data_IF_496665270630
#
_entry.id   IF_496665270630
#
_cell.length_a   1.000
_cell.length_b   1.000
_cell.length_c   1.000
_cell.angle_alpha   90.00
_cell.angle_beta   90.00
_cell.angle_gamma   90.00
#
_symmetry.space_group_name_H-M   'P 1'
#
loop_
_entity.id
_entity.type
_entity.pdbx_description
1 polymer ?
#
# COMPACT_ATOMS: atom_id res chain seq x y z
N UNK A 1 -17.88 -3.85 -43.71
CA UNK A 1 -18.84 -3.82 -42.52
C UNK A 1 -18.21 -4.11 -41.17
N UNK A 2 -17.34 -3.37 -40.69
CA UNK A 2 -16.62 -4.81 -39.02
C UNK A 2 -17.09 -3.41 -38.12
N UNK A 3 -17.87 -4.78 -37.05
CA UNK A 3 -18.46 -4.66 -35.95
C UNK A 3 -17.71 -3.65 -34.92
N UNK A 4 -17.44 -2.72 -34.56
CA UNK A 4 -17.10 -2.30 -32.97
C UNK A 4 -18.01 -2.47 -32.21
N UNK A 5 -17.43 -3.56 -31.24
CA UNK A 5 -18.24 -4.54 -29.76
C UNK A 5 -17.36 -4.74 -29.08
N UNK A 6 -16.43 -3.54 -28.11
CA UNK A 6 -15.82 -4.46 -27.35
C UNK A 6 -15.82 -3.24 -26.14
N UNK A 7 -16.67 -2.73 -25.73
CA UNK A 7 -15.99 -1.96 -24.39
C UNK A 7 -16.94 -3.02 -23.19
N UNK A 8 -16.02 -3.56 -21.96
CA UNK A 8 -16.42 -3.65 -21.24
C UNK A 8 -17.83 -3.44 -20.25
N UNK A 9 -18.77 -4.14 -20.29
CA UNK A 9 -19.95 -3.07 -19.67
C UNK A 9 -19.66 -2.85 -18.22
N UNK A 10 -20.34 -1.49 -18.28
CA UNK A 10 -20.40 -0.84 -16.74
C UNK A 10 -21.40 -2.52 -15.51
N UNK A 11 -21.70 -2.83 -16.44
CA UNK A 11 -23.05 -4.46 -15.50
C UNK A 11 -21.97 -5.28 -14.38
N UNK A 12 -20.32 -5.30 -15.34
CA UNK A 12 -19.74 -5.91 -14.57
C UNK A 12 -18.56 -5.82 -12.95
N UNK A 13 -19.08 -4.19 -12.55
CA UNK A 13 -18.89 -3.94 -11.76
C UNK A 13 -19.43 -4.53 -10.19
N UNK A 14 -20.55 -4.78 -10.61
CA UNK A 14 -21.07 -5.40 -9.20
C UNK A 14 -20.98 -6.44 -8.70
N UNK A 15 -20.09 -7.79 -9.64
CA UNK A 15 -19.90 -9.09 -9.09
C UNK A 15 -18.32 -9.12 -8.60
N UNK A 16 -17.34 -7.88 -8.56
CA UNK A 16 -15.98 -7.87 -8.25
C UNK A 16 -16.14 -8.14 -6.86
N UNK A 17 -14.97 -8.89 -5.97
CA UNK A 17 -14.84 -8.94 -4.77
C UNK A 17 -13.74 -7.44 -4.64
N UNK A 18 -13.01 -7.44 -3.35
CA UNK A 18 -12.07 -6.69 -2.86
C UNK A 18 -11.32 -6.69 -3.64
N UNK A 19 -10.92 -8.12 -3.48
CA UNK A 19 -9.19 -8.44 -4.38
C UNK A 19 -9.50 -8.44 -5.39
N UNK A 20 -10.45 -8.41 -6.10
CA UNK A 20 -9.99 -8.06 -8.01
C UNK A 20 -10.06 -7.04 -8.24
N UNK A 21 -10.72 -5.79 -7.69
CA UNK A 21 -10.42 -4.39 -7.38
C UNK A 21 -9.04 -4.30 -7.11
N UNK A 22 -8.15 -4.34 -6.22
CA UNK A 22 -7.04 -4.71 -5.87
C UNK A 22 -6.00 -5.03 -7.44
N UNK A 23 -6.57 -6.13 -7.52
CA UNK A 23 -5.56 -6.88 -8.77
C UNK A 23 -5.72 -6.53 -9.70
N UNK A 24 -7.01 -5.72 -10.51
CA UNK A 24 -7.16 -5.01 -11.54
C UNK A 24 -6.45 -3.42 -11.70
N UNK A 25 -6.35 -2.77 -10.33
CA UNK A 25 -5.56 -1.68 -10.16
C UNK A 25 -4.27 -2.02 -10.37
N UNK A 26 -3.68 -2.92 -9.41
CA UNK A 26 -2.06 -2.95 -9.49
C UNK A 26 -1.91 -3.75 -11.14
N UNK A 27 -2.66 -3.98 -12.06
CA UNK A 27 -2.47 -4.56 -12.97
C UNK A 27 -2.38 -3.13 -14.14
N UNK A 28 -2.96 -2.09 -13.79
CA UNK A 28 -3.29 -1.29 -14.46
C UNK A 28 -1.95 0.13 -14.43
N UNK A 29 -1.48 -0.12 -13.01
CA UNK A 29 -0.54 1.09 -12.58
C UNK A 29 0.59 1.10 -13.76
N UNK A 30 1.11 2.14 -14.58
CA UNK A 30 2.09 2.83 -15.13
C UNK A 30 2.42 4.16 -15.10
N UNK A 31 3.57 4.28 -15.20
CA UNK A 31 4.08 5.64 -15.25
C UNK A 31 5.06 5.87 -16.59
N UNK A 32 4.20 6.62 -17.74
CA UNK A 32 4.33 6.75 -18.94
C UNK A 32 5.92 7.71 -19.83
N UNK A 33 5.59 8.56 -18.64
CA UNK A 33 6.87 9.51 -19.00
C UNK A 33 7.54 11.11 -17.84
N UNK A 34 7.98 11.50 -18.19
CA UNK A 34 8.17 12.86 -17.22
C UNK A 34 9.25 12.46 -16.33
N UNK A 35 9.86 11.50 -16.03
CA UNK A 35 10.80 11.36 -14.79
C UNK A 35 11.90 11.81 -14.58
N UNK A 36 12.23 12.46 -13.19
CA UNK A 36 13.57 13.11 -13.90
C UNK A 36 14.82 12.20 -13.82
N UNK A 37 15.83 12.73 -14.63
CA UNK A 37 16.69 11.86 -14.95
C UNK A 37 17.79 10.88 -14.01
N UNK A 38 17.67 9.58 -14.01
CA UNK A 38 18.35 8.92 -13.36
C UNK A 38 17.57 8.44 -12.28
N UNK A 39 16.31 8.38 -12.85
CA UNK A 39 14.91 7.49 -11.31
C UNK A 39 14.41 6.41 -12.24
N UNK A 40 14.68 5.51 -11.39
CA UNK A 40 14.18 4.16 -12.40
C UNK A 40 12.78 3.75 -11.40
N UNK A 41 11.71 3.46 -11.81
CA UNK A 41 10.21 3.02 -11.46
C UNK A 41 10.45 1.36 -10.92
N UNK A 42 10.13 0.92 -9.98
CA UNK A 42 9.82 0.00 -9.36
C UNK A 42 8.20 -0.73 -9.71
N UNK A 43 8.50 -1.48 -11.08
CA UNK A 43 6.84 -2.16 -11.45
C UNK A 43 6.85 -3.23 -11.19
N UNK A 44 6.60 -4.03 -10.19
CA UNK A 44 6.85 -5.63 -9.99
C UNK A 44 5.30 -6.29 -10.37
N UNK A 45 4.46 -5.64 -10.52
CA UNK A 45 3.08 -6.32 -11.34
C UNK A 45 3.59 -6.51 -12.96
N UNK A 46 4.78 -6.42 -13.31
CA UNK A 46 4.77 -6.74 -14.71
C UNK A 46 5.73 -7.65 -14.75
N UNK A 47 6.04 -8.12 -12.95
CA UNK A 47 7.11 -9.91 -13.61
C UNK A 47 5.56 -10.91 -13.62
N UNK A 48 5.74 -11.83 -13.46
CA UNK A 48 4.83 -13.04 -13.56
C UNK A 48 5.06 -13.62 -11.77
N UNK A 49 6.25 -13.92 -11.51
CA UNK A 49 6.16 -14.14 -10.21
C UNK A 49 5.40 -13.59 -9.07
N UNK A 50 5.83 -11.68 -9.39
CA UNK A 50 5.20 -11.21 -8.31
C UNK A 50 3.69 -10.87 -8.07
N UNK A 51 3.13 -10.51 -9.91
CA UNK A 51 1.97 -11.41 -10.12
C UNK A 51 0.79 -12.51 -9.85
N UNK A 52 1.95 -13.40 -9.66
CA UNK A 52 0.66 -15.10 -9.02
C UNK A 52 0.91 -14.80 -7.48
N UNK A 53 2.36 -14.22 -7.21
CA UNK A 53 2.06 -13.98 -5.08
C UNK A 53 0.87 -13.21 -4.62
N UNK A 54 0.90 -11.48 -5.84
CA UNK A 54 0.17 -10.67 -5.38
C UNK A 54 -1.65 -11.65 -5.30
N UNK A 55 -2.05 -12.64 -6.64
CA UNK A 55 -3.00 -12.85 -6.65
C UNK A 55 -3.62 -13.94 -5.85
N UNK A 56 -2.11 -14.80 -5.01
CA UNK A 56 -2.52 -15.76 -4.46
C UNK A 56 -2.92 -14.86 -2.66
N UNK A 57 -2.06 -14.15 -2.35
CA UNK A 57 -2.33 -13.21 -1.18
C UNK A 57 -3.74 -11.98 -0.87
N UNK A 58 -3.95 -11.61 -2.26
CA UNK A 58 -5.03 -10.86 -2.06
C UNK A 58 -6.22 -11.34 -2.30
N UNK A 59 -6.23 -12.90 -3.10
CA UNK A 59 -7.44 -14.10 -2.88
C UNK A 59 -7.50 -14.50 -1.71
N UNK A 60 -6.44 -14.80 -0.79
CA UNK A 60 -6.58 -15.14 0.31
C UNK A 60 -7.64 -14.30 1.42
N UNK A 61 -7.12 -12.98 1.49
CA UNK A 61 -7.37 -11.82 2.52
C UNK A 61 -8.64 -11.07 1.99
N UNK A 62 -8.73 -10.95 0.42
CA UNK A 62 -9.91 -9.85 0.62
C UNK A 62 -10.11 -10.68 -0.10
N UNK A 63 -10.94 -11.94 -0.33
CA UNK A 63 -12.65 -12.13 -1.47
C UNK A 63 -13.60 -12.06 -0.76
N UNK A 64 -14.00 -11.07 -0.35
CA UNK A 64 -14.94 -10.45 0.21
C UNK A 64 -15.84 -9.02 -0.29
N UNK A 65 -16.66 -8.70 0.19
CA UNK A 65 -16.73 -6.94 -0.08
C UNK A 65 -16.89 -5.86 0.94
N UNK A 66 -16.27 -6.21 2.45
CA UNK A 66 -16.22 -5.95 3.85
C UNK A 66 -15.67 -4.34 3.53
N UNK A 67 -15.81 -3.06 4.03
CA UNK A 67 -15.02 -1.81 4.21
C UNK A 67 -13.87 -2.33 4.85
N UNK A 68 -12.91 -1.56 4.82
CA UNK A 68 -11.56 -1.78 5.20
C UNK A 68 -10.94 -0.12 5.46
N UNK A 69 -10.50 0.14 6.61
CA UNK A 69 -9.62 1.00 6.83
C UNK A 69 -8.10 1.12 5.95
N UNK A 70 -7.93 2.38 5.00
CA UNK A 70 -6.76 2.60 4.58
C UNK A 70 -5.87 3.05 5.20
N UNK A 71 -3.83 2.56 4.81
CA UNK A 71 -2.91 2.37 5.57
C UNK A 71 -1.96 3.10 4.16
N UNK A 72 -2.22 4.05 4.79
CA UNK A 72 -0.94 4.52 3.82
C UNK A 72 0.59 4.59 3.62
N UNK A 73 1.73 4.04 3.22
CA UNK A 73 2.69 3.97 3.52
C UNK A 73 3.47 5.31 2.53
N UNK A 74 4.49 5.29 2.35
CA UNK A 74 5.06 6.85 1.02
C UNK A 74 5.19 5.64 -0.02
N UNK A 75 6.12 4.78 -0.47
CA UNK A 75 5.68 4.25 -1.72
C UNK A 75 6.85 3.12 -1.58
N UNK A 76 6.68 1.57 -2.33
CA UNK A 76 7.47 0.65 -2.50
C UNK A 76 8.62 0.70 -2.41
N UNK A 77 9.24 0.01 -1.31
CA UNK A 77 10.98 -0.44 -1.55
C UNK A 77 11.48 -1.19 -2.03
N UNK A 78 12.92 -1.03 -2.38
CA UNK A 78 13.60 -1.90 -3.68
C UNK A 78 13.62 -4.10 -2.54
N UNK A 79 13.43 -3.52 -1.57
CA UNK A 79 13.77 -5.04 -0.93
C UNK A 79 12.15 -5.78 -0.19
N UNK A 80 11.39 -5.10 -0.09
CA UNK A 80 9.82 -5.73 0.38
C UNK A 80 8.90 -5.87 -1.14
N UNK A 81 7.88 -4.57 -0.97
CA UNK A 81 6.92 -4.49 -1.90
C UNK A 81 7.33 -4.16 -3.31
N UNK A 82 8.97 -3.86 -3.79
CA UNK A 82 9.27 -3.14 -4.70
C UNK A 82 9.56 -4.66 -5.62
N UNK A 83 9.46 -5.93 -4.77
CA UNK A 83 9.49 -7.16 -5.29
C UNK A 83 8.65 -7.80 -5.35
N UNK A 84 7.99 -7.90 -4.27
CA UNK A 84 6.58 -8.54 -3.91
C UNK A 84 5.45 -8.41 -4.73
N UNK A 85 5.57 -6.91 -4.70
CA UNK A 85 4.13 -6.27 -5.14
C UNK A 85 2.87 -5.83 -3.99
N UNK A 86 3.40 -6.91 -2.21
CA UNK A 86 2.80 -6.60 -1.46
C UNK A 86 3.11 -5.65 -0.49
N UNK A 87 2.38 -4.35 -0.37
CA UNK A 87 2.92 -3.21 0.38
C UNK A 87 3.57 -4.05 1.82
N UNK A 88 4.70 -3.61 2.48
CA UNK A 88 5.45 -3.62 3.85
C UNK A 88 5.58 -5.16 3.86
N UNK A 89 5.50 -6.00 2.99
CA UNK A 89 5.63 -7.55 2.88
C UNK A 89 7.25 -8.15 1.79
N UNK A 90 7.87 -8.47 2.26
CA UNK A 90 9.10 -9.10 1.98
C UNK A 90 9.01 -10.56 1.88
N UNK A 91 9.65 -11.54 1.21
CA UNK A 91 9.51 -12.76 0.71
C UNK A 91 9.77 -13.49 1.91
N UNK A 92 10.47 -13.23 3.04
CA UNK A 92 10.32 -13.94 4.28
C UNK A 92 8.72 -13.75 4.98
N UNK A 93 8.59 -12.55 5.08
CA UNK A 93 6.65 -12.35 5.78
C UNK A 93 6.43 -13.37 4.85
N UNK A 94 6.13 -13.12 3.78
CA UNK A 94 5.14 -13.55 2.71
C UNK A 94 4.81 -14.85 3.09
N UNK A 95 6.14 -16.11 3.39
CA UNK A 95 6.48 -17.43 3.58
C UNK A 95 5.70 -17.47 4.88
N UNK A 96 6.54 -17.29 5.84
CA UNK A 96 6.20 -17.48 7.66
C UNK A 96 5.02 -16.62 8.09
N UNK A 97 4.05 -16.05 7.80
CA UNK A 97 3.13 -15.62 8.21
C UNK A 97 1.96 -15.65 7.48
N UNK A 98 2.34 -15.25 6.02
CA UNK A 98 0.86 -15.53 4.94
C UNK A 98 1.08 -17.39 4.24
N UNK A 99 1.88 -17.95 4.92
CA UNK A 99 1.97 -19.74 4.18
C UNK A 99 1.79 -19.32 2.63
N UNK A 100 2.34 -18.35 2.07
CA UNK A 100 2.78 -18.17 0.45
C UNK A 100 4.19 -18.47 0.04
N UNK A 101 4.21 -19.68 -0.05
CA UNK A 101 6.29 -20.16 -0.54
C UNK A 101 6.48 -19.30 -1.73
N UNK A 102 7.68 -18.54 -1.79
CA UNK A 102 8.55 -18.35 -3.12
C UNK A 102 9.68 -18.16 -3.57
N UNK A 103 10.53 -18.24 -4.48
CA UNK A 103 11.49 -18.65 -4.99
C UNK A 103 12.25 -17.32 -5.02
N UNK A 104 11.93 -15.82 -4.44
CA UNK A 104 12.82 -14.95 -4.25
C UNK A 104 13.71 -15.15 -3.11
N UNK A 105 14.68 -14.59 -3.46
CA UNK A 105 16.33 -14.00 -2.29
C UNK A 105 15.26 -13.75 -0.77
N UNK A 106 15.57 -13.98 -0.05
CA UNK A 106 15.07 -14.19 1.10
C UNK A 106 15.70 -13.33 1.98
N UNK A 107 15.55 -12.10 1.64
CA UNK A 107 16.02 -10.45 2.65
C UNK A 107 15.05 -10.25 3.38
N UNK A 108 15.43 -9.67 4.37
CA UNK A 108 14.02 -9.35 5.53
C UNK A 108 14.30 -7.36 5.27
N UNK A 109 13.23 -6.96 5.35
CA UNK A 109 12.89 -5.54 5.39
C UNK A 109 12.50 -4.93 6.75
N UNK A 110 13.33 -3.93 7.10
CA UNK A 110 13.20 -3.91 8.97
C UNK A 110 11.56 -3.13 8.78
N UNK A 111 11.02 -2.42 7.73
CA UNK A 111 9.71 -2.40 7.69
C UNK A 111 8.62 -3.02 7.93
N UNK A 112 8.66 -4.23 7.70
CA UNK A 112 7.65 -5.63 7.18
C UNK A 112 8.55 -5.79 8.78
N UNK A 113 8.98 -6.16 9.32
CA UNK A 113 9.54 -6.64 10.61
C UNK A 113 9.03 -5.71 11.52
N UNK A 114 8.46 -4.45 11.70
CA UNK A 114 7.30 -4.05 13.03
C UNK A 114 6.23 -4.40 12.26
N UNK A 115 5.64 -3.81 10.83
CA UNK A 115 4.60 -4.22 10.63
C UNK A 115 3.94 -5.38 10.58
N UNK A 116 4.73 -6.62 10.50
CA UNK A 116 4.48 -8.04 10.95
C UNK A 116 4.01 -8.48 12.30
N UNK A 117 5.29 -7.71 13.47
CA UNK A 117 4.72 -7.62 14.84
C UNK A 117 4.04 -6.91 15.40
N UNK A 118 3.19 -6.37 14.49
CA UNK A 118 1.90 -5.17 14.87
C UNK A 118 0.43 -6.21 14.32
N UNK A 119 0.85 -6.68 13.11
CA UNK A 119 -0.09 -7.72 12.87
C UNK A 119 -0.28 -8.79 13.82
N UNK A 120 0.21 -9.22 14.37
CA UNK A 120 0.62 -10.36 15.30
C UNK A 120 -0.58 -9.98 16.09
N UNK A 121 0.67 -8.62 16.66
CA UNK A 121 -0.53 -8.12 18.23
C UNK A 121 -1.48 -8.05 17.58
N UNK A 122 -2.29 -7.55 16.73
CA UNK A 122 -3.75 -7.67 16.33
C UNK A 122 -4.46 -8.61 16.12
N UNK A 123 -4.07 -9.86 16.13
CA UNK A 123 -4.55 -11.32 16.25
C UNK A 123 -4.31 -11.77 15.08
N UNK A 124 -2.96 -11.33 14.33
CA UNK A 124 -2.92 -12.24 13.10
C UNK A 124 -3.11 -11.59 11.70
N UNK A 125 -2.92 -12.24 11.04
CA UNK A 125 -2.81 -11.47 9.46
C UNK A 125 -4.60 -12.18 8.32
N UNK A 126 -5.05 -12.60 9.60
CA UNK A 126 -6.25 -12.99 8.42
C UNK A 126 -7.58 -11.66 9.43
N UNK A 127 -7.35 -11.49 11.08
CA UNK A 127 -7.76 -11.11 11.24
C UNK A 127 -7.60 -9.05 10.75
N UNK A 128 -6.49 -8.91 10.70
CA UNK A 128 -5.70 -7.55 10.35
C UNK A 128 -6.48 -7.00 8.87
N UNK A 129 -6.19 -7.97 8.21
CA UNK A 129 -6.56 -7.46 6.63
C UNK A 129 -7.83 -7.74 6.47
N UNK A 130 -8.90 -8.39 7.43
CA UNK A 130 -9.99 -8.03 7.45
C UNK A 130 -10.67 -6.66 7.87
N UNK A 131 -10.19 -5.74 8.26
CA UNK A 131 -10.53 -4.63 8.95
C UNK A 131 -9.52 -3.65 8.23
N UNK A 132 -8.28 -3.92 7.77
CA UNK A 132 -7.24 -3.07 7.18
C UNK A 132 -6.77 -3.30 5.77
N UNK A 133 -6.68 -2.58 4.82
CA UNK A 133 -6.02 -2.58 3.22
C UNK A 133 -5.15 -1.50 3.52
N UNK A 134 -3.77 -2.27 3.27
CA UNK A 134 -2.46 -1.96 3.43
C UNK A 134 -1.96 -1.30 1.84
N UNK A 135 -1.68 0.44 1.69
CA UNK A 135 -1.27 0.56 0.24
C UNK A 135 0.11 1.64 0.63
N UNK A 136 0.06 2.43 -0.45
CA UNK A 136 1.18 3.27 -0.11
C UNK A 136 0.46 5.02 -0.96
N UNK A 137 1.06 6.27 -1.02
CA UNK A 137 0.35 7.79 -1.04
C UNK A 137 0.85 7.38 -2.75
N UNK A 138 2.26 7.15 -2.91
CA UNK A 138 2.69 6.32 -4.06
C UNK A 138 2.87 4.93 -4.47
N UNK A 139 2.11 3.87 -5.24
CA UNK A 139 1.66 2.67 -5.67
C UNK A 139 3.16 1.91 -6.30
N UNK A 140 3.54 2.90 -6.80
CA UNK A 140 5.32 2.27 -7.14
C UNK A 140 6.00 3.26 -6.53
N UNK A 141 6.94 2.37 -6.47
CA UNK A 141 8.78 2.55 -5.72
C UNK A 141 9.37 3.26 -7.00
N UNK A 142 10.51 3.79 -6.51
CA UNK A 142 11.64 4.32 -6.99
C UNK A 142 12.78 4.45 -6.34
N UNK A 143 13.72 4.19 -7.71
CA UNK A 143 15.26 4.59 -7.29
C UNK A 143 16.23 5.34 -7.77
N UNK A 144 16.90 5.73 -7.56
CA UNK A 144 17.75 6.51 -8.30
C UNK A 144 19.19 5.38 -7.74
N UNK A 145 20.33 6.12 -8.32
CA UNK A 145 22.13 5.63 -8.31
C UNK A 145 21.93 4.33 -7.45
N UNK A 146 20.81 3.37 -7.44
CA UNK A 146 20.51 1.93 -7.03
C UNK A 146 20.06 2.23 -5.28
N UNK A 147 19.54 3.73 -4.85
CA UNK A 147 18.64 3.47 -3.85
C UNK A 147 17.48 4.03 -3.65
N UNK A 148 16.95 3.43 -2.53
CA UNK A 148 15.29 4.11 -2.50
C UNK A 148 15.05 5.53 -2.46
N UNK A 149 14.16 5.84 -3.39
CA UNK A 149 13.76 7.39 -3.35
C UNK A 149 12.52 7.52 -3.25
N UNK A 150 11.78 8.35 -2.06
CA UNK A 150 10.91 8.40 -1.71
C UNK A 150 10.41 9.31 -2.39
N UNK A 151 8.55 9.74 -2.89
CA UNK A 151 8.36 10.25 -4.04
C UNK A 151 8.43 11.64 -4.27
N UNK A 152 8.75 12.33 -2.53
CA UNK A 152 8.70 13.41 -2.34
C UNK A 152 10.04 14.27 -1.89
N UNK A 153 11.13 13.10 -2.29
CA UNK A 153 12.87 13.69 -1.93
C UNK A 153 13.07 14.55 -3.09
N UNK A 154 12.42 14.58 -4.86
CA UNK A 154 13.21 15.17 -5.38
C UNK A 154 11.27 16.25 -5.97
N UNK A 155 11.92 17.44 -6.00
CA UNK A 155 10.91 18.45 -6.33
C UNK A 155 10.21 17.94 -7.55
N UNK A 156 10.63 18.23 -8.56
CA UNK A 156 10.26 17.20 -9.94
C UNK A 156 9.67 15.73 -10.14
N UNK A 157 10.10 14.93 -9.20
CA UNK A 157 9.44 13.59 -9.01
C UNK A 157 8.23 13.74 -8.48
N UNK A 158 7.82 14.72 -7.22
CA UNK A 158 6.60 14.72 -6.66
C UNK A 158 5.49 15.77 -7.69
N UNK A 159 6.07 16.61 -8.58
CA UNK A 159 5.16 17.54 -9.17
C UNK A 159 4.79 16.49 -10.53
N UNK A 160 6.01 15.61 -10.94
CA UNK A 160 5.01 14.71 -12.33
C UNK A 160 4.25 13.76 -11.53
N UNK A 161 4.37 13.70 -10.00
CA UNK A 161 3.40 12.34 -9.72
C UNK A 161 2.26 12.53 -9.29
N UNK A 162 2.04 13.84 -9.21
CA UNK A 162 1.06 14.68 -8.69
C UNK A 162 -0.60 14.07 -8.92
N UNK A 163 -0.46 14.07 -10.77
CA UNK A 163 -1.75 13.04 -10.95
C UNK A 163 -2.21 11.99 -11.11
N UNK A 164 -0.88 11.25 -10.89
CA UNK A 164 -0.50 9.45 -10.80
C UNK A 164 -1.50 9.21 -9.26
N UNK A 165 -0.96 10.17 -8.47
CA UNK A 165 -1.23 10.12 -6.84
C UNK A 165 -2.70 9.97 -6.68
N UNK A 166 -2.97 11.38 -6.88
CA UNK A 166 -4.65 11.20 -7.53
C UNK A 166 -5.81 10.42 -7.55
N UNK A 167 -5.02 10.09 -9.24
CA UNK A 167 -5.77 8.67 -9.56
C UNK A 167 -5.65 8.11 -9.26
N UNK A 168 -4.96 7.23 -8.77
CA UNK A 168 -4.56 6.01 -7.77
C UNK A 168 -5.16 6.14 -6.58
N UNK A 169 -5.43 7.01 -5.64
CA UNK A 169 -5.91 7.68 -4.52
C UNK A 169 -7.50 7.02 -4.69
N UNK A 170 -7.98 7.84 -5.94
CA UNK A 170 -9.49 7.91 -6.19
C UNK A 170 -9.94 6.52 -6.66
N UNK A 171 -9.11 5.62 -7.73
CA UNK A 171 -9.64 4.46 -7.79
C UNK A 171 -9.43 3.42 -6.69
N UNK A 172 -8.19 3.74 -5.64
CA UNK A 172 -8.39 2.39 -4.56
C UNK A 172 -9.70 2.83 -3.73
N UNK A 173 -10.52 4.61 -3.76
CA UNK A 173 -11.61 4.37 -2.96
C UNK A 173 -12.89 3.61 -3.51
N UNK A 174 -12.81 3.28 -4.85
CA UNK A 174 -13.66 2.13 -5.58
C UNK A 174 -13.56 0.77 -4.72
N UNK A 175 -12.50 0.49 -4.20
CA UNK A 175 -12.70 -1.09 -3.79
C UNK A 175 -13.68 -1.45 -2.27
N UNK A 176 -14.13 -0.30 -2.10
CA UNK A 176 -14.77 -0.65 -0.55
C UNK A 176 -14.15 0.07 0.51
N UNK A 177 -13.46 1.41 0.56
CA UNK A 177 -12.89 1.95 1.58
C UNK A 177 -13.14 2.53 2.40
N UNK A 178 -13.31 2.44 3.92
CA UNK A 178 -13.85 2.92 5.04
C UNK A 178 -13.17 4.97 4.77
N UNK A 179 -14.10 5.72 4.90
CA UNK A 179 -13.26 7.17 4.66
C UNK A 179 -13.71 8.06 6.03
N UNK A 180 -14.12 7.54 7.22
CA UNK A 180 -14.25 8.25 7.96
C UNK A 180 -12.62 8.58 8.75
N UNK A 181 -11.70 7.67 8.65
CA UNK A 181 -10.05 7.82 8.77
C UNK A 181 -9.42 6.94 7.78
N UNK A 182 -8.17 7.60 7.65
CA UNK A 182 -7.21 7.32 6.87
C UNK A 182 -6.24 7.27 7.59
N UNK A 183 -5.21 6.35 7.99
CA UNK A 183 -3.66 6.14 8.60
C UNK A 183 -2.78 6.07 7.52
N UNK A 184 -2.07 7.07 8.07
CA UNK A 184 -0.69 7.56 7.18
C UNK A 184 0.62 7.01 8.15
N UNK A 185 1.32 6.54 7.01
CA UNK A 185 2.89 6.16 8.11
C UNK A 185 3.77 6.83 7.55
N UNK A 186 4.22 7.72 8.93
CA UNK A 186 4.67 8.67 8.97
C UNK A 186 4.47 10.15 9.24
N UNK A 187 5.15 11.20 10.04
CA UNK A 187 4.51 12.12 10.63
C UNK A 187 5.05 13.21 10.19
N UNK A 188 5.90 13.12 9.08
CA UNK A 188 6.58 14.18 8.88
C UNK A 188 6.33 14.54 7.36
N UNK A 189 7.35 14.50 5.88
CA UNK A 189 6.99 14.66 4.79
C UNK A 189 5.44 13.98 4.39
N UNK A 190 5.11 12.49 4.50
CA UNK A 190 4.41 11.81 3.72
C UNK A 190 3.09 12.80 4.36
N UNK A 191 2.72 12.71 6.10
CA UNK A 191 1.70 13.06 6.42
C UNK A 191 1.21 14.61 6.24
N UNK A 192 1.85 15.36 5.91
CA UNK A 192 1.92 16.96 5.22
C UNK A 192 1.94 17.00 4.40
N UNK A 193 2.02 16.03 2.97
CA UNK A 193 1.05 15.69 1.93
C UNK A 193 0.28 15.37 1.66
N UNK A 194 -0.24 14.38 2.21
CA UNK A 194 -1.30 13.41 2.17
C UNK A 194 -2.56 14.56 2.65
N UNK A 195 -2.09 14.74 3.53
CA UNK A 195 -3.49 15.79 4.53
C UNK A 195 -3.41 17.05 3.46
N UNK A 196 -2.55 17.62 3.13
CA UNK A 196 -2.84 18.76 2.11
C UNK A 196 -3.58 18.38 0.69
N UNK A 197 -3.56 17.09 0.32
CA UNK A 197 -4.03 16.89 -0.88
C UNK A 197 -5.56 15.94 -0.47
N UNK A 198 -5.69 15.99 1.24
CA UNK A 198 -6.95 15.24 1.56
C UNK A 198 -7.50 17.02 1.87
N UNK A 199 -6.84 17.97 1.76
CA UNK A 199 -7.97 18.98 2.28
C UNK A 199 -8.60 19.62 0.88
N UNK A 200 -7.63 19.52 -0.25
CA UNK A 200 -8.24 19.45 -1.76
C UNK A 200 -9.08 18.81 -1.99
N UNK A 201 -8.82 17.41 -1.98
CA UNK A 201 -10.15 16.40 -2.10
C UNK A 201 -11.21 16.26 -1.33
N UNK A 202 -11.17 16.22 -0.21
CA UNK A 202 -11.86 15.87 0.74
C UNK A 202 -12.53 14.36 0.71
N UNK A 203 -11.61 13.63 0.72
CA UNK A 203 -11.90 12.00 0.63
C UNK A 203 -11.96 11.38 1.51
N UNK A 204 -11.24 11.91 3.06
CA UNK A 204 -11.36 11.41 4.37
C UNK A 204 -12.10 11.97 4.91
N UNK A 205 -12.63 11.58 6.44
CA UNK A 205 -13.19 12.94 7.49
C UNK A 205 -11.93 13.30 7.95
N UNK A 206 -10.74 12.17 8.32
CA UNK A 206 -9.69 12.68 9.25
C UNK A 206 -8.17 11.61 8.88
N UNK A 207 -6.93 12.04 8.69
CA UNK A 207 -6.24 11.43 8.36
C UNK A 207 -5.14 11.57 10.03
N UNK A 208 -4.85 10.44 10.05
CA UNK A 208 -4.36 10.13 11.28
C UNK A 208 -2.89 9.28 11.24
N UNK A 209 -1.96 10.28 11.48
CA UNK A 209 -0.37 10.31 11.25
C UNK A 209 0.11 8.66 12.84
N UNK A 210 0.75 8.09 11.79
CA UNK A 210 1.86 6.68 12.84
C UNK A 210 3.30 6.78 12.50
N UNK A 211 4.23 6.93 13.19
CA UNK A 211 5.17 7.08 13.14
C UNK A 211 6.05 5.90 12.52
N UNK A 212 6.42 6.31 11.07
CA UNK A 212 7.10 5.15 10.35
C UNK A 212 7.97 3.92 10.51
N UNK A 213 6.94 2.86 10.13
CA UNK A 213 7.90 1.24 10.38
C UNK A 213 9.29 1.36 10.33
N UNK A 214 9.73 2.09 9.38
CA UNK A 214 11.33 2.13 9.56
C UNK A 214 12.10 2.80 10.45
N UNK A 215 11.39 3.86 10.68
CA UNK A 215 11.94 5.00 11.91
C UNK A 215 12.24 4.03 13.09
N UNK A 216 10.63 3.42 13.44
CA UNK A 216 11.15 2.67 14.73
C UNK A 216 11.89 1.66 15.25
N UNK A 217 12.19 0.60 13.66
CA UNK A 217 13.05 0.12 13.38
C UNK A 217 14.19 0.36 13.66
N UNK A 218 14.67 1.33 13.31
CA UNK A 218 16.20 1.70 12.87
C UNK A 218 16.88 2.65 13.69
N UNK A 219 15.58 3.59 14.46
CA UNK A 219 16.27 4.54 15.75
C UNK A 219 15.48 4.17 17.08
N UNK A 220 14.69 3.44 17.43
CA UNK A 220 13.39 3.38 18.29
C UNK A 220 13.42 1.40 18.65
N UNK A 221 14.12 0.89 18.36
CA UNK A 221 14.18 -0.73 18.03
C UNK A 221 13.85 -1.56 19.67
N UNK A 222 14.15 -1.00 20.87
CA UNK A 222 14.32 -1.05 21.77
C UNK A 222 12.50 -0.95 22.70
N UNK A 223 11.93 0.35 21.99
CA UNK A 223 10.68 0.58 22.67
C UNK A 223 9.39 -0.34 21.68
N UNK A 224 9.99 -1.37 20.94
CA UNK A 224 8.51 -1.62 19.23
C UNK A 224 7.13 -1.88 20.29
N UNK A 225 7.46 -2.03 21.42
CA UNK A 225 6.16 -2.75 22.21
C UNK A 225 4.71 -1.28 22.28
N UNK A 226 5.79 -0.39 22.35
CA UNK A 226 5.49 0.82 22.84
C UNK A 226 4.50 1.29 21.60
N UNK A 227 5.37 1.23 20.38
CA UNK A 227 4.65 1.74 19.52
C UNK A 227 4.08 0.49 18.91
N UNK A 228 4.15 -0.59 18.84
CA UNK A 228 2.90 -1.50 18.34
C UNK A 228 1.58 -0.95 18.99
N UNK A 229 1.66 -1.26 20.72
CA UNK A 229 0.42 -0.11 21.26
C UNK A 229 -0.23 0.91 20.85
N UNK A 230 0.49 1.50 20.44
CA UNK A 230 0.00 3.01 20.21
C UNK A 230 -0.32 3.08 18.56
N UNK A 231 0.16 1.94 17.62
CA UNK A 231 -0.89 1.59 16.59
C UNK A 231 -2.25 0.93 17.22
N UNK A 232 -2.42 -0.09 17.91
CA UNK A 232 -3.22 -0.76 18.27
C UNK A 232 -4.67 0.07 18.29
N UNK A 233 -4.03 1.20 19.55
CA UNK A 233 -5.25 2.34 20.32
C UNK A 233 -5.74 2.88 18.74
N UNK A 234 -4.96 3.46 18.10
CA UNK A 234 -5.32 4.24 17.19
C UNK A 234 -6.37 3.41 16.28
N UNK A 235 -5.97 2.27 15.85
CA UNK A 235 -7.05 1.61 15.00
C UNK A 235 -8.17 1.11 16.16
N UNK A 236 -7.98 1.10 17.52
CA UNK A 236 -9.14 0.55 18.43
C UNK A 236 -9.96 1.98 17.86
N UNK A 237 -9.49 2.73 18.35
CA UNK A 237 -10.04 4.01 18.63
C UNK A 237 -11.27 4.31 17.05
N UNK A 238 -10.57 4.28 15.70
CA UNK A 238 -11.33 4.26 14.44
C UNK A 238 -12.62 3.68 14.51
N UNK A 239 -12.03 2.29 14.92
CA UNK A 239 -13.03 1.25 14.71
C UNK A 239 -14.29 1.76 15.65
N UNK A 240 -13.47 1.73 17.19
CA UNK A 240 -15.28 2.32 17.51
C UNK A 240 -15.82 3.51 17.61
N UNK A 241 -15.23 4.33 16.68
CA UNK A 241 -15.91 5.53 16.42
C UNK A 241 -17.12 5.17 14.80
N UNK A 242 -16.99 4.28 14.62
CA UNK A 242 -17.59 4.13 13.21
C UNK A 242 -19.42 3.95 13.43
#
# INVERSE_FOLDING_TARGET
MIFFSDYPDIASNNFMDFSDHILSFYKQLDIHSGLPAGVEVLIPYQQDQAVSLCGQFYKKYYSDKNKRFLILGINPGRHGGGITGIPFTDPLKLEKYCGIPNTFAKKSELSADFIYSMIDAYGGPEKFYNQFYISAVSPLGFTKDGKNLNYYDVKELQEVLKNFIIDSLRKQLEFGIETTVCFCLGEGKNFKYLNRLNDELKIFNAIVSLPHPRFIMQYRRKQIQHFVDVYLEKFESAINSK
#
